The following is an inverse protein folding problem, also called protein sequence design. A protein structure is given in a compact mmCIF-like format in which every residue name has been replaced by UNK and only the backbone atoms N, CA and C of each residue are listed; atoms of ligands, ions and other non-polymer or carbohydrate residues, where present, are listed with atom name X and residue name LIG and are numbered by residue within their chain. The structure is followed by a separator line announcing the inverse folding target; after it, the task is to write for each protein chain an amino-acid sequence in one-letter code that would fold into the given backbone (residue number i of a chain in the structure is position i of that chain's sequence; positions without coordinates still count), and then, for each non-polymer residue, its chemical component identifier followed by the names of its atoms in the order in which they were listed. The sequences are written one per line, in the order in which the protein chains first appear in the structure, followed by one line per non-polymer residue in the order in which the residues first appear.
data_IF_323752527263
#
_entry.id   IF_323752527263
#
_cell.length_a   1.000
_cell.length_b   1.000
_cell.length_c   1.000
_cell.angle_alpha   90.00
_cell.angle_beta   90.00
_cell.angle_gamma   90.00
#
_symmetry.space_group_name_H-M   'P 1'
#
loop_
_entity.id
_entity.type
_entity.pdbx_description
1 polymer ?
#
# COMPACT_ATOMS: atom_id res chain seq x y z
N UNK A 1 -3.32 30.39 4.09
CA UNK A 1 -3.74 28.93 3.69
C UNK A 1 -4.40 28.29 4.68
N UNK A 2 -5.53 27.19 3.88
CA UNK A 2 -5.85 26.21 5.00
C UNK A 2 -5.23 24.91 5.76
N UNK A 3 -5.16 24.71 6.37
CA UNK A 3 -4.19 23.89 7.25
C UNK A 3 -5.18 22.35 6.97
N UNK A 4 -3.61 21.18 6.85
CA UNK A 4 -4.19 20.21 6.26
C UNK A 4 -5.20 19.51 6.69
N UNK A 5 -5.37 19.91 8.36
CA UNK A 5 -6.70 19.16 8.94
C UNK A 5 -7.96 20.08 8.17
N UNK A 6 -8.02 21.31 8.42
CA UNK A 6 -9.40 22.05 7.23
C UNK A 6 -9.36 21.17 6.35
N UNK A 7 -8.10 21.09 5.66
CA UNK A 7 -8.74 20.66 4.06
C UNK A 7 -9.19 19.57 3.99
N UNK A 8 -8.46 18.81 5.19
CA UNK A 8 -9.68 17.49 4.94
C UNK A 8 -10.96 17.05 5.86
N UNK A 9 -11.08 18.21 6.84
CA UNK A 9 -12.31 18.42 7.49
C UNK A 9 -13.21 18.76 6.48
N UNK A 10 -12.96 20.08 5.56
CA UNK A 10 -13.76 20.17 4.51
C UNK A 10 -14.51 19.42 3.38
N UNK A 11 -13.07 18.46 3.20
CA UNK A 11 -13.62 17.36 2.06
C UNK A 11 -14.28 16.38 3.03
N UNK A 12 -14.25 16.11 4.10
CA UNK A 12 -15.19 14.90 5.12
C UNK A 12 -16.77 15.67 4.96
N UNK A 13 -16.99 17.32 5.32
CA UNK A 13 -17.77 18.00 5.27
C UNK A 13 -18.58 17.99 3.87
N UNK A 14 -18.10 17.87 2.56
CA UNK A 14 -18.39 18.11 1.25
C UNK A 14 -18.76 16.33 1.02
N UNK A 15 -17.97 15.52 1.37
CA UNK A 15 -18.71 14.17 0.77
C UNK A 15 -19.95 13.68 2.20
N UNK A 16 -20.07 14.06 3.11
CA UNK A 16 -21.23 14.19 3.79
C UNK A 16 -22.45 14.77 3.02
N UNK A 17 -22.30 15.91 2.68
CA UNK A 17 -23.15 16.53 2.15
C UNK A 17 -23.48 16.54 0.87
N UNK A 18 -23.32 15.52 0.12
CA UNK A 18 -23.18 14.52 -1.11
C UNK A 18 -23.84 13.24 -1.00
N UNK A 19 -24.21 12.75 0.75
CA UNK A 19 -24.38 11.69 0.53
C UNK A 19 -23.22 10.54 0.41
N UNK A 20 -22.55 11.00 0.20
CA UNK A 20 -21.19 9.86 -0.36
C UNK A 20 -20.06 8.97 0.75
N UNK A 21 -20.48 10.07 2.05
CA UNK A 21 -19.85 9.43 3.29
C UNK A 21 -20.86 7.67 3.53
N UNK A 22 -20.58 6.98 2.72
CA UNK A 22 -21.03 4.77 2.72
C UNK A 22 -20.61 4.63 3.96
N UNK A 23 -21.37 4.16 4.48
CA UNK A 23 -21.42 3.44 5.58
C UNK A 23 -20.59 1.91 5.29
N UNK A 24 -19.46 0.95 5.17
CA UNK A 24 -19.64 0.09 4.72
C UNK A 24 -20.94 -1.18 5.48
N UNK A 25 -21.55 -1.87 4.41
CA UNK A 25 -22.33 -2.45 4.96
C UNK A 25 -21.33 -4.24 5.66
N UNK A 26 -21.05 -3.75 7.29
CA UNK A 26 -20.57 -4.82 7.86
C UNK A 26 -21.47 -6.44 7.91
N UNK A 27 -20.88 -7.13 7.04
CA UNK A 27 -21.15 -8.59 7.35
C UNK A 27 -20.58 -8.84 8.24
N UNK A 28 -21.29 -9.81 9.54
CA UNK A 28 -21.15 -10.16 10.29
C UNK A 28 -21.06 -11.48 10.55
N UNK A 29 -19.45 -12.28 10.36
CA UNK A 29 -19.40 -13.39 10.83
C UNK A 29 -19.03 -14.14 12.08
N UNK A 30 -19.04 -15.22 12.22
CA UNK A 30 -18.56 -15.94 13.88
C UNK A 30 -16.78 -15.21 14.39
N UNK A 31 -17.09 -15.10 15.33
CA UNK A 31 -15.60 -14.89 15.28
C UNK A 31 -14.43 -15.52 15.45
N UNK A 32 -13.21 -15.19 15.03
CA UNK A 32 -11.86 -16.30 14.85
C UNK A 32 -11.68 -17.19 15.73
N UNK A 33 -11.64 -18.35 16.02
CA UNK A 33 -11.34 -19.14 16.89
C UNK A 33 -9.81 -18.23 17.44
N UNK A 34 -9.00 -18.28 18.29
CA UNK A 34 -8.18 -18.01 18.52
C UNK A 34 -6.82 -19.02 18.62
N UNK A 35 -5.69 -18.33 17.91
CA UNK A 35 -4.75 -19.46 17.61
C UNK A 35 -4.36 -20.40 18.90
N UNK A 36 -4.33 -21.18 18.50
CA UNK A 36 -3.34 -22.21 19.74
C UNK A 36 -2.00 -21.91 19.93
N UNK A 37 -1.49 -21.75 18.72
CA UNK A 37 0.24 -21.31 19.25
C UNK A 37 0.04 -20.19 17.89
N UNK A 38 1.22 -19.07 19.32
CA UNK A 38 2.11 -17.94 18.73
C UNK A 38 3.01 -18.22 18.09
N UNK A 39 3.22 -17.14 17.17
CA UNK A 39 4.87 -17.02 16.04
C UNK A 39 5.78 -16.28 17.37
N UNK A 40 6.66 -17.22 17.88
CA UNK A 40 7.69 -17.42 18.94
C UNK A 40 8.93 -16.83 18.72
N UNK A 41 8.88 -15.93 17.59
CA UNK A 41 10.28 -15.22 16.48
C UNK A 41 10.65 -16.45 15.93
N UNK A 42 11.76 -15.34 15.16
CA UNK A 42 12.35 -16.20 14.15
C UNK A 42 13.41 -17.35 14.35
N UNK A 43 12.97 -19.02 14.00
CA UNK A 43 13.87 -20.00 14.50
C UNK A 43 14.66 -20.16 13.50
N UNK A 44 15.48 -21.19 13.84
CA UNK A 44 16.87 -21.78 13.27
C UNK A 44 16.16 -21.94 11.82
N UNK A 45 17.43 -21.26 10.74
CA UNK A 45 16.88 -21.48 9.13
C UNK A 45 16.73 -23.23 9.02
N UNK A 46 15.03 -23.23 8.62
CA UNK A 46 14.65 -24.72 7.95
C UNK A 46 14.32 -24.48 6.54
N UNK A 47 15.95 -25.05 6.09
CA UNK A 47 15.74 -25.44 4.29
C UNK A 47 14.67 -26.37 3.88
N UNK A 48 13.63 -27.29 4.62
CA UNK A 48 12.50 -27.83 4.11
C UNK A 48 11.60 -26.33 3.67
N UNK A 49 11.86 -25.32 4.39
CA UNK A 49 10.93 -24.12 4.03
C UNK A 49 10.73 -23.60 2.70
N UNK A 50 11.88 -23.86 2.07
CA UNK A 50 12.82 -22.91 1.12
C UNK A 50 12.72 -23.60 0.05
N UNK A 51 12.72 -25.33 0.31
CA UNK A 51 12.89 -26.25 -0.94
C UNK A 51 11.92 -26.36 -1.77
N UNK A 52 11.98 -26.14 -2.97
CA UNK A 52 10.96 -26.11 -3.96
C UNK A 52 11.45 -27.05 -5.20
N UNK A 53 10.29 -27.65 -5.79
CA UNK A 53 11.07 -28.71 -6.50
C UNK A 53 10.47 -28.50 -8.19
N UNK A 54 11.23 -27.79 -8.63
CA UNK A 54 10.92 -27.83 -10.06
C UNK A 54 10.94 -28.62 -11.06
N UNK A 55 9.52 -28.96 -12.02
CA UNK A 55 9.71 -29.76 -12.90
C UNK A 55 10.50 -29.31 -14.20
N UNK A 56 11.20 -30.60 -14.44
CA UNK A 56 12.06 -30.74 -15.49
C UNK A 56 11.41 -30.00 -16.82
N UNK A 57 10.39 -30.68 -17.43
CA UNK A 57 9.44 -30.68 -18.64
C UNK A 57 9.04 -28.90 -18.66
N UNK A 58 8.46 -28.10 -17.64
CA UNK A 58 7.56 -27.49 -17.56
C UNK A 58 9.20 -26.14 -17.35
N UNK A 59 10.47 -26.26 -17.05
CA UNK A 59 11.35 -25.29 -16.44
C UNK A 59 12.02 -25.33 -18.35
N UNK A 60 11.90 -26.35 -18.61
CA UNK A 60 12.58 -26.63 -20.68
C UNK A 60 11.68 -25.69 -21.27
N UNK A 61 10.44 -25.68 -21.19
CA UNK A 61 9.24 -24.99 -22.14
C UNK A 61 9.32 -23.78 -21.82
N UNK A 62 9.54 -22.74 -20.56
CA UNK A 62 10.40 -21.75 -20.16
C UNK A 62 11.07 -21.36 -20.64
N UNK A 63 11.96 -22.23 -20.49
CA UNK A 63 13.32 -21.69 -21.14
C UNK A 63 13.71 -21.49 -22.66
N UNK A 64 12.72 -21.98 -23.20
CA UNK A 64 12.64 -22.21 -24.57
C UNK A 64 11.99 -20.91 -25.43
N UNK A 65 10.92 -20.77 -24.40
CA UNK A 65 10.12 -19.34 -24.63
C UNK A 65 10.85 -18.18 -24.58
N UNK A 66 11.83 -18.31 -23.80
CA UNK A 66 12.75 -16.87 -23.48
C UNK A 66 13.88 -17.14 -24.25
N UNK A 67 14.26 -18.46 -25.46
CA UNK A 67 15.62 -17.90 -25.89
C UNK A 67 16.64 -18.61 -24.84
N UNK A 68 16.76 -19.20 -23.76
CA UNK A 68 17.78 -19.49 -23.17
C UNK A 68 17.47 -21.21 -23.52
N UNK A 69 18.99 -20.98 -23.32
CA UNK A 69 19.57 -23.48 -23.28
C UNK A 69 19.53 -23.54 -22.27
N UNK A 70 18.99 -24.82 -21.89
CA UNK A 70 19.51 -26.08 -20.55
C UNK A 70 20.64 -25.86 -20.51
N UNK A 71 21.68 -26.03 -19.68
CA UNK A 71 23.05 -26.96 -19.76
C UNK A 71 22.25 -28.33 -18.97
N UNK A 72 23.64 -29.39 -19.79
CA UNK A 72 22.65 -31.20 -19.65
C UNK A 72 22.20 -31.25 -18.63
N UNK A 73 21.62 -31.81 -17.85
CA UNK A 73 20.50 -32.13 -17.00
C UNK A 73 19.47 -31.95 -16.52
N UNK A 74 18.60 -31.32 -16.92
CA UNK A 74 17.73 -30.24 -16.70
C UNK A 74 16.41 -31.08 -17.18
N UNK A 75 15.99 -32.07 -17.77
CA UNK A 75 14.69 -32.91 -18.07
C UNK A 75 14.51 -34.09 -17.03
N UNK A 76 15.19 -33.80 -15.53
CA UNK A 76 15.09 -34.47 -14.65
C UNK A 76 14.51 -33.32 -12.88
N UNK A 77 13.06 -33.40 -12.76
CA UNK A 77 12.32 -32.44 -11.10
C UNK A 77 13.78 -32.33 -10.58
N UNK A 78 14.37 -31.09 -10.21
CA UNK A 78 15.15 -30.56 -9.88
C UNK A 78 14.42 -30.00 -8.36
N UNK A 79 15.18 -30.48 -7.29
CA UNK A 79 15.07 -29.95 -6.23
C UNK A 79 16.18 -28.53 -5.80
N UNK A 80 15.75 -27.19 -5.41
CA UNK A 80 16.31 -25.83 -5.62
C UNK A 80 15.69 -25.43 -4.13
N UNK A 81 16.99 -24.33 -4.03
CA UNK A 81 16.48 -23.30 -2.59
C UNK A 81 16.51 -21.99 -3.40
N UNK A 82 15.08 -21.53 -2.77
CA UNK A 82 14.83 -19.91 -3.03
C UNK A 82 15.21 -19.25 -1.98
N UNK A 83 15.79 -18.80 -2.67
CA UNK A 83 17.24 -17.26 -2.04
C UNK A 83 16.62 -15.98 -1.90
N UNK A 84 15.82 -15.69 -3.09
CA UNK A 84 14.84 -14.32 -3.46
C UNK A 84 13.43 -14.52 -3.26
N UNK A 85 13.28 -15.21 -2.33
CA UNK A 85 11.40 -15.28 -1.68
C UNK A 85 10.88 -14.03 -0.65
N UNK A 86 10.27 -13.56 -0.61
CA UNK A 86 9.40 -12.80 0.45
C UNK A 86 9.09 -13.00 1.85
N UNK A 87 8.99 -14.35 2.17
CA UNK A 87 8.44 -14.82 2.85
C UNK A 87 9.30 -14.53 4.44
N UNK A 88 10.28 -13.34 4.33
CA UNK A 88 11.24 -13.25 4.95
C UNK A 88 11.02 -14.36 7.00
N UNK A 89 9.94 -14.17 7.48
CA UNK A 89 9.98 -14.56 8.56
C UNK A 89 8.66 -16.26 8.83
N UNK A 90 9.12 -16.81 7.27
CA UNK A 90 8.17 -18.20 7.54
C UNK A 90 6.76 -18.30 8.13
N UNK A 91 6.32 -17.11 7.64
CA UNK A 91 4.87 -17.37 8.56
C UNK A 91 3.26 -17.69 6.69
N UNK A 92 4.24 -17.94 5.32
CA UNK A 92 3.33 -18.53 4.96
C UNK A 92 3.00 -20.46 5.43
N UNK A 93 4.10 -21.03 5.71
CA UNK A 93 3.78 -22.04 6.53
C UNK A 93 3.85 -22.48 7.50
N UNK A 94 3.47 -21.35 8.41
CA UNK A 94 3.35 -21.22 10.13
C UNK A 94 1.90 -22.03 10.23
N UNK A 95 1.93 -22.83 11.33
CA UNK A 95 0.80 -24.04 11.50
C UNK A 95 -0.91 -23.12 11.68
N UNK A 96 0.06 -21.83 13.10
CA UNK A 96 -1.52 -21.21 12.88
C UNK A 96 -2.50 -20.29 11.98
N UNK A 97 -1.67 -20.11 11.26
CA UNK A 97 -1.60 -19.62 9.66
C UNK A 97 -2.55 -20.17 8.93
N UNK A 98 -1.73 -21.19 8.47
CA UNK A 98 -2.75 -22.00 7.61
C UNK A 98 -4.20 -22.79 8.76
N UNK A 99 -4.34 -23.13 9.70
CA UNK A 99 -5.04 -23.38 10.53
C UNK A 99 -5.83 -22.10 10.47
N UNK A 100 -5.91 -21.07 10.77
CA UNK A 100 -6.81 -19.87 10.55
C UNK A 100 -7.01 -19.55 8.85
N UNK A 101 -6.31 -19.66 8.04
CA UNK A 101 -6.60 -19.57 6.66
C UNK A 101 -7.84 -21.13 6.37
N UNK A 102 -7.56 -21.79 6.49
CA UNK A 102 -8.44 -23.20 6.13
C UNK A 102 -9.82 -22.63 7.05
N UNK A 103 -10.22 -22.64 8.49
CA UNK A 103 -10.88 -22.66 8.99
C UNK A 103 -11.62 -21.36 8.23
N UNK A 104 -11.28 -20.09 7.90
CA UNK A 104 -11.86 -19.19 7.30
C UNK A 104 -12.23 -19.49 6.34
N UNK A 105 -11.94 -20.41 4.92
CA UNK A 105 -12.03 -21.32 4.01
C UNK A 105 -13.40 -21.95 4.16
N UNK A 106 -13.64 -22.79 4.90
CA UNK A 106 -14.46 -24.07 5.57
C UNK A 106 -16.07 -22.86 6.37
N UNK A 107 -16.13 -21.80 6.66
CA UNK A 107 -16.92 -21.34 7.43
C UNK A 107 -17.91 -20.79 6.15
N UNK A 108 -17.48 -19.25 5.50
CA UNK A 108 -18.43 -18.27 5.28
C UNK A 108 -17.60 -18.47 3.86
N UNK A 109 -17.14 -20.00 3.64
CA UNK A 109 -16.04 -19.97 1.90
C UNK A 109 -15.64 -19.02 1.69
N UNK A 110 -14.49 -19.35 0.33
CA UNK A 110 -13.43 -18.95 -0.07
C UNK A 110 -13.73 -16.93 -0.41
N UNK A 111 -13.80 -16.49 0.76
CA UNK A 111 -13.69 -15.10 0.38
C UNK A 111 -15.25 -14.02 0.31
N UNK A 112 -15.24 -12.75 0.20
CA UNK A 112 -16.06 -11.99 0.36
C UNK A 112 -16.75 -12.14 -1.53
N UNK A 113 -17.90 -11.86 -2.20
CA UNK A 113 -17.74 -11.97 -3.78
C UNK A 113 -18.66 -11.36 -4.33
N UNK A 114 -18.02 -9.59 -3.43
CA UNK A 114 -18.22 -8.15 -4.17
C UNK A 114 -17.30 -7.48 -3.41
N UNK A 115 -17.52 -6.23 -4.15
CA UNK A 115 -16.15 -5.19 -2.95
C UNK A 115 -17.35 -4.80 -1.42
N UNK A 116 -16.13 -4.06 -1.58
CA UNK A 116 -16.41 -3.69 0.09
C UNK A 116 -17.83 -2.73 0.50
N UNK A 117 -17.83 -1.86 -0.49
CA UNK A 117 -19.00 -1.44 -0.25
C UNK A 117 -20.38 -1.77 -1.12
N UNK A 118 -20.31 -2.80 -1.45
CA UNK A 118 -21.58 -4.16 -2.14
C UNK A 118 -21.48 -4.95 -1.86
N UNK A 119 -21.52 -5.05 -0.14
CA UNK A 119 -21.33 -6.73 0.93
C UNK A 119 -20.34 -7.38 0.13
N UNK A 120 -19.18 -6.86 0.52
CA UNK A 120 -18.08 -7.26 0.59
C UNK A 120 -17.03 -7.69 1.58
N UNK A 121 -17.88 -6.38 2.85
CA UNK A 121 -16.82 -6.39 4.08
C UNK A 121 -16.81 -7.45 4.78
N UNK A 122 -16.39 -7.58 5.65
CA UNK A 122 -16.85 -8.79 7.32
C UNK A 122 -16.40 -8.46 8.13
N UNK A 123 -16.61 -8.78 9.60
CA UNK A 123 -15.86 -8.42 10.30
C UNK A 123 -14.67 -9.09 10.69
N UNK A 124 -13.96 -10.22 9.56
CA UNK A 124 -12.37 -10.42 9.60
C UNK A 124 -11.54 -9.35 9.10
N UNK A 125 -12.05 -8.03 7.95
CA UNK A 125 -11.85 -7.73 7.52
C UNK A 125 -11.33 -6.28 8.78
N UNK A 126 -12.58 -5.94 9.23
CA UNK A 126 -12.83 -5.33 10.46
C UNK A 126 -11.54 -5.53 11.22
N UNK A 127 -11.39 -6.82 12.13
CA UNK A 127 -10.53 -7.33 13.32
C UNK A 127 -9.21 -7.51 12.33
N UNK A 128 -8.76 -7.64 10.89
CA UNK A 128 -7.34 -6.80 10.24
C UNK A 128 -6.79 -6.07 10.56
N UNK A 129 -7.96 -4.80 10.17
CA UNK A 129 -7.60 -3.56 10.08
C UNK A 129 -7.83 -2.82 11.54
N UNK A 130 -8.13 -3.35 12.75
CA UNK A 130 -8.08 -2.89 13.74
C UNK A 130 -7.08 -3.80 14.48
N UNK A 131 -6.05 -5.18 14.41
CA UNK A 131 -5.40 -5.86 14.75
C UNK A 131 -3.74 -5.12 14.40
N UNK A 132 -3.81 -4.37 12.83
CA UNK A 132 -2.76 -3.63 12.44
C UNK A 132 -2.96 -2.23 12.64
N UNK A 133 -3.81 -1.72 13.05
CA UNK A 133 -3.63 -0.21 13.44
C UNK A 133 -2.98 -0.30 14.91
N UNK A 134 -3.40 -1.84 15.43
CA UNK A 134 -2.78 -2.03 17.13
C UNK A 134 -1.44 -2.39 16.85
N UNK A 135 -1.00 -3.21 15.44
CA UNK A 135 0.38 -3.30 15.88
C UNK A 135 1.27 -2.30 14.96
N UNK A 136 0.81 -1.27 14.31
CA UNK A 136 1.61 -0.31 13.81
C UNK A 136 1.26 1.16 14.75
N UNK A 137 0.43 1.04 16.01
CA UNK A 137 0.21 2.41 16.87
C UNK A 137 -0.49 3.67 16.26
N UNK A 138 -1.46 3.16 15.24
CA UNK A 138 -1.76 4.06 14.51
C UNK A 138 -3.28 3.94 15.14
N UNK A 139 -4.53 5.23 14.80
CA UNK A 139 -5.49 5.07 15.05
C UNK A 139 -6.71 4.32 14.34
N UNK A 140 -6.37 4.14 12.89
CA UNK A 140 -6.94 3.29 12.05
C UNK A 140 -6.31 3.30 11.22
N UNK A 141 -6.60 2.14 10.34
CA UNK A 141 -5.64 0.87 9.33
C UNK A 141 -6.92 0.81 8.26
N UNK A 142 -6.66 0.89 6.57
CA UNK A 142 -7.70 0.62 5.96
C UNK A 142 -6.52 -0.41 4.79
N UNK A 143 -7.37 -1.36 4.74
CA UNK A 143 -6.82 -3.09 3.70
C UNK A 143 -7.28 -2.53 2.31
N UNK A 144 -6.03 -2.73 1.62
CA UNK A 144 -5.72 -3.18 0.12
C UNK A 144 -5.39 -4.57 -0.20
N UNK A 145 -5.83 -5.06 -1.52
CA UNK A 145 -5.87 -5.75 -1.96
C UNK A 145 -4.14 -6.32 -2.29
N UNK A 146 -3.43 -5.34 -2.64
CA UNK A 146 -2.43 -5.45 -2.13
C UNK A 146 -1.37 -4.36 -1.88
N UNK A 147 -0.21 -4.47 -1.88
CA UNK A 147 0.68 -2.98 -0.86
C UNK A 147 1.10 -2.60 -2.75
N UNK A 148 0.81 -2.59 -3.20
CA UNK A 148 0.99 -1.75 -4.66
C UNK A 148 -0.42 -1.04 -4.89
N UNK A 149 -1.29 -1.50 -4.88
CA UNK A 149 -2.59 -1.30 -4.87
C UNK A 149 -2.79 0.14 -3.46
N UNK A 150 -2.54 0.13 -2.49
CA UNK A 150 -2.67 0.71 -1.17
C UNK A 150 -1.48 1.88 -1.54
N UNK A 151 -0.25 1.70 -2.18
CA UNK A 151 0.18 2.59 -2.30
C UNK A 151 -0.16 3.90 -3.17
N UNK A 152 -0.99 3.12 -4.72
CA UNK A 152 -1.32 3.76 -5.97
C UNK A 152 -2.72 4.61 -5.31
N UNK A 153 -3.43 3.92 -4.93
CA UNK A 153 -4.78 4.54 -3.80
C UNK A 153 -4.77 5.80 -3.20
N UNK A 154 -3.82 5.33 -2.20
CA UNK A 154 -3.29 6.64 -1.34
C UNK A 154 -2.79 8.06 -2.14
N UNK A 155 -1.78 7.85 -3.03
CA UNK A 155 -1.46 8.96 -3.63
C UNK A 155 -2.37 9.40 -4.41
N UNK A 156 -2.80 8.84 -5.43
CA UNK A 156 -4.08 9.25 -6.03
C UNK A 156 -5.43 9.65 -5.13
N UNK A 157 -5.44 9.34 -4.02
CA UNK A 157 -6.46 9.82 -3.24
C UNK A 157 -6.14 11.22 -2.34
N UNK A 158 -4.99 11.59 -2.05
CA UNK A 158 -4.57 12.43 -1.82
C UNK A 158 -4.06 13.55 -2.77
N UNK A 159 -3.54 13.51 -4.13
CA UNK A 159 -3.91 14.29 -4.98
C UNK A 159 -5.14 14.84 -5.23
N UNK A 160 -6.55 14.37 -5.04
CA UNK A 160 -7.72 14.64 -5.28
C UNK A 160 -8.53 15.48 -4.13
N UNK A 161 -7.56 15.49 -3.42
CA UNK A 161 -8.29 16.61 -1.89
C UNK A 161 -8.71 17.71 -2.31
N UNK A 162 -7.47 18.38 -2.76
CA UNK A 162 -7.83 19.87 -3.36
C UNK A 162 -9.01 19.71 -4.31
N UNK A 163 -9.48 18.76 -4.87
CA UNK A 163 -10.34 18.94 -5.79
C UNK A 163 -11.79 18.41 -5.28
N UNK A 164 -11.83 17.87 -4.42
CA UNK A 164 -12.82 17.58 -3.64
C UNK A 164 -13.36 18.46 -2.64
N UNK A 165 -12.27 19.27 -1.82
CA UNK A 165 -12.35 20.49 -0.81
C UNK A 165 -13.32 22.04 -1.57
N UNK A 166 -12.51 22.08 -3.11
CA UNK A 166 -12.87 23.25 -3.85
C UNK A 166 -14.04 23.05 -3.61
N UNK A 167 -15.28 22.85 -3.62
CA UNK A 167 -16.72 22.86 -3.56
C UNK A 167 -17.28 24.36 -3.68
N UNK A 168 -17.48 25.17 -4.82
CA UNK A 168 -18.30 26.36 -4.78
C UNK A 168 -17.30 27.22 -5.31
N UNK A 169 -15.64 26.77 -5.70
CA UNK A 169 -14.80 27.78 -6.12
C UNK A 169 -14.63 26.86 -7.33
N UNK A 170 -14.32 27.56 -8.21
CA UNK A 170 -13.06 27.25 -9.71
C UNK A 170 -11.83 26.70 -8.95
N UNK A 171 -11.64 25.84 -8.35
CA UNK A 171 -9.99 25.10 -7.91
C UNK A 171 -9.64 26.46 -9.08
N UNK A 172 -8.53 27.13 -8.22
CA UNK A 172 -7.58 27.84 -9.02
C UNK A 172 -7.05 26.77 -10.07
N UNK A 173 -6.60 26.88 -11.32
CA UNK A 173 -6.06 25.98 -12.22
C UNK A 173 -4.66 25.88 -11.69
N UNK A 174 -4.27 26.28 -10.74
CA UNK A 174 -2.86 26.58 -9.93
C UNK A 174 -2.94 25.57 -8.80
N UNK A 175 -4.20 25.74 -7.72
CA UNK A 175 -4.11 25.08 -6.88
C UNK A 175 -3.73 23.66 -7.09
N UNK A 176 -2.35 22.77 -6.24
CA UNK A 176 -1.69 21.19 -6.79
C UNK A 176 -1.19 21.11 -5.72
N UNK A 177 -1.27 19.59 -5.47
CA UNK A 177 -0.19 19.31 -4.37
C UNK A 177 1.23 19.22 -4.84
N UNK A 178 2.15 19.39 -3.70
CA UNK A 178 3.61 19.05 -4.26
C UNK A 178 3.90 18.01 -3.75
N UNK A 179 4.60 17.03 -4.51
CA UNK A 179 4.94 15.73 -3.81
C UNK A 179 6.56 15.41 -3.96
N UNK A 180 6.97 15.15 -3.46
CA UNK A 180 8.78 14.82 -2.72
C UNK A 180 8.96 13.78 -2.66
N UNK A 181 9.52 13.12 -3.65
CA UNK A 181 9.73 11.28 -4.10
C UNK A 181 11.08 11.34 -4.10
N UNK A 182 11.47 10.03 -3.02
CA UNK A 182 12.86 9.59 -3.62
C UNK A 182 13.15 9.06 -4.54
N UNK A 183 14.13 9.17 -5.13
CA UNK A 183 14.16 8.34 -6.77
C UNK A 183 14.34 7.23 -6.68
N UNK A 184 14.72 6.11 -5.77
CA UNK A 184 14.57 4.47 -5.58
C UNK A 184 13.07 4.35 -5.07
N UNK A 185 11.96 5.17 -4.72
CA UNK A 185 10.72 5.15 -4.50
C UNK A 185 10.32 3.65 -5.03
N UNK A 186 9.16 2.70 -4.42
CA UNK A 186 8.89 1.68 -5.31
C UNK A 186 7.75 2.30 -6.65
N UNK A 187 8.11 1.49 -7.63
CA UNK A 187 7.23 1.46 -8.89
C UNK A 187 5.58 2.09 -8.66
N UNK A 188 4.89 1.25 -7.43
CA UNK A 188 3.39 1.48 -6.92
C UNK A 188 3.41 3.14 -6.53
N UNK A 189 4.41 3.63 -5.97
CA UNK A 189 4.35 4.91 -5.43
C UNK A 189 4.68 5.74 -6.63
N UNK A 190 5.51 5.57 -7.19
CA UNK A 190 5.69 6.43 -8.63
C UNK A 190 4.65 6.56 -9.90
N UNK A 191 3.90 4.66 -10.01
CA UNK A 191 2.62 5.17 -10.53
C UNK A 191 1.73 5.70 -9.76
N UNK A 192 1.60 5.89 -8.24
CA UNK A 192 0.32 6.74 -7.75
C UNK A 192 0.32 8.24 -8.03
N UNK A 193 1.61 8.45 -8.23
CA UNK A 193 2.02 10.10 -8.08
C UNK A 193 2.11 10.67 -9.63
N UNK A 194 2.39 9.94 -10.70
CA UNK A 194 2.13 9.79 -12.36
C UNK A 194 0.60 9.73 -12.66
N UNK A 195 -0.56 8.77 -11.54
CA UNK A 195 -2.03 9.23 -11.88
C UNK A 195 -2.53 10.57 -11.63
N UNK A 196 -1.61 11.16 -10.46
CA UNK A 196 -2.29 12.69 -9.84
C UNK A 196 -1.89 13.59 -10.31
N UNK A 197 -0.94 13.21 -11.35
CA UNK A 197 0.02 14.24 -12.01
C UNK A 197 -0.36 14.80 -13.84
N UNK A 198 -1.19 13.24 -13.83
CA UNK A 198 -1.97 13.22 -15.29
C UNK A 198 -3.54 14.38 -15.30
N UNK A 199 -4.20 13.72 -14.02
CA UNK A 199 -5.04 14.20 -13.38
C UNK A 199 -5.34 15.92 -13.06
N UNK A 200 -3.74 16.63 -13.32
CA UNK A 200 -3.29 18.12 -12.70
C UNK A 200 -3.28 18.35 -11.20
N UNK A 201 -3.79 17.29 -10.45
CA UNK A 201 -3.86 17.51 -8.88
C UNK A 201 -2.28 17.30 -8.50
N UNK A 202 -1.27 16.98 -8.79
CA UNK A 202 -0.23 17.18 -8.13
C UNK A 202 0.90 17.39 -9.24
N UNK A 203 1.97 17.45 -8.04
CA UNK A 203 3.18 17.96 -9.36
C UNK A 203 4.49 17.18 -8.09
N UNK A 204 5.31 16.44 -9.07
CA UNK A 204 6.05 15.71 -8.28
C UNK A 204 7.58 16.20 -8.35
N UNK A 205 8.35 16.41 -6.96
CA UNK A 205 9.85 16.96 -6.65
C UNK A 205 10.55 15.56 -6.72
N UNK A 206 11.54 15.22 -7.25
CA UNK A 206 12.27 14.19 -6.91
C UNK A 206 13.60 14.65 -6.94
N UNK A 207 13.94 13.62 -5.08
CA UNK A 207 15.19 13.93 -4.31
C UNK A 207 16.15 12.42 -4.52
N UNK A 208 16.88 13.19 -4.55
CA UNK A 208 18.46 11.70 -4.58
C UNK A 208 18.01 10.81 -3.24
N UNK A 209 17.90 9.35 -3.82
CA UNK A 209 17.68 8.19 -2.54
C UNK A 209 18.77 8.66 -1.02
N UNK A 210 17.75 8.95 -0.58
CA UNK A 210 18.01 9.11 1.38
C UNK A 210 19.23 10.50 1.47
N UNK A 211 18.74 11.60 0.05
CA UNK A 211 19.92 12.97 0.14
C UNK A 211 18.81 13.72 1.06
N UNK A 212 18.80 14.00 2.07
CA UNK A 212 17.73 15.19 3.18
C UNK A 212 17.95 16.64 2.60
N UNK A 213 19.65 16.42 2.01
CA UNK A 213 19.69 18.24 2.02
C UNK A 213 19.52 18.70 0.07
N UNK A 214 19.27 17.50 -0.37
CA UNK A 214 18.90 17.94 -1.76
C UNK A 214 17.15 17.91 -1.35
N UNK A 215 16.27 17.19 -0.59
CA UNK A 215 15.06 17.25 -0.02
C UNK A 215 15.09 18.93 0.36
N UNK A 216 15.67 19.45 1.37
CA UNK A 216 15.70 20.83 2.00
C UNK A 216 15.42 21.92 0.77
N UNK A 217 16.83 21.68 -0.01
CA UNK A 217 16.63 22.34 -0.67
C UNK A 217 15.80 22.36 -1.85
N UNK A 218 15.12 21.16 -2.26
CA UNK A 218 13.52 21.32 -3.00
C UNK A 218 12.47 21.79 -2.25
N UNK A 219 12.27 22.01 -0.40
CA UNK A 219 11.01 22.45 -0.11
C UNK A 219 11.51 23.62 0.37
N UNK A 220 12.44 24.37 0.28
CA UNK A 220 12.86 25.70 0.24
C UNK A 220 12.93 25.97 -1.01
N UNK A 221 12.47 25.67 -2.05
CA UNK A 221 12.10 26.45 -3.15
C UNK A 221 10.84 27.22 -3.25
N UNK A 222 11.48 28.87 -3.53
CA UNK A 222 10.31 29.58 -3.56
C UNK A 222 9.41 29.78 -4.30
N UNK A 223 9.44 28.93 -5.80
CA UNK A 223 7.94 28.94 -6.47
C UNK A 223 7.19 27.99 -5.80
N UNK A 224 7.16 27.76 -4.75
CA UNK A 224 6.31 26.74 -4.06
C UNK A 224 5.09 27.43 -3.18
N UNK A 225 6.03 28.99 -2.95
CA UNK A 225 4.83 29.57 -1.90
C UNK A 225 4.24 30.78 -2.44
N UNK A 226 4.81 30.92 -3.89
CA UNK A 226 3.70 31.79 -5.15
C UNK A 226 2.41 31.03 -5.40
N UNK A 227 2.30 29.37 -5.32
CA UNK A 227 1.37 29.08 -5.55
C UNK A 227 0.76 27.96 -4.82
N UNK A 228 0.64 28.69 -3.28
CA UNK A 228 -0.53 28.19 -2.51
C UNK A 228 -0.44 26.89 -2.39
N UNK A 229 0.99 25.80 -1.86
CA UNK A 229 0.44 24.31 -2.63
C UNK A 229 0.21 23.39 -1.33
N UNK A 230 -0.56 22.45 -1.12
CA UNK A 230 0.21 21.94 -0.15
C UNK A 230 1.37 20.53 -0.05
N UNK A 231 2.54 20.36 0.71
CA UNK A 231 3.64 19.70 0.90
C UNK A 231 2.96 18.78 1.20
N UNK A 232 4.11 17.69 0.49
CA UNK A 232 3.68 15.85 1.05
C UNK A 232 4.79 15.49 0.74
N UNK A 233 5.79 14.89 1.63
CA UNK A 233 7.01 14.18 1.25
C UNK A 233 6.65 12.86 1.45
N UNK A 234 7.41 12.06 0.55
CA UNK A 234 7.55 10.62 0.58
C UNK A 234 9.05 9.91 0.64
N UNK A 235 8.74 9.55 1.34
CA UNK A 235 10.58 8.93 1.92
C UNK A 235 10.54 7.29 2.02
N UNK A 236 11.81 7.11 0.78
CA UNK A 236 12.21 5.96 0.64
C UNK A 236 11.46 4.37 0.55
N UNK A 237 11.93 3.53 0.12
CA UNK A 237 11.23 2.24 0.50
C UNK A 237 10.51 1.35 1.53
N UNK A 238 10.85 1.94 2.74
CA UNK A 238 10.18 1.91 4.13
C UNK A 238 9.01 1.74 4.47
N UNK A 239 8.89 3.57 4.23
CA UNK A 239 8.03 4.27 5.36
C UNK A 239 7.13 5.11 4.15
N UNK A 240 6.05 5.14 4.13
CA UNK A 240 5.00 6.58 3.03
C UNK A 240 4.95 7.33 4.80
N UNK A 241 5.91 7.87 5.05
CA UNK A 241 5.99 9.23 5.99
C UNK A 241 5.84 10.36 5.21
N UNK A 242 4.44 10.35 5.26
CA UNK A 242 3.49 11.63 4.71
C UNK A 242 4.10 12.93 5.46
N UNK A 243 5.26 13.60 5.42
CA UNK A 243 5.14 14.72 6.63
C UNK A 243 4.18 16.03 6.09
N UNK A 244 3.72 16.37 6.84
CA UNK A 244 3.35 18.00 6.56
C UNK A 244 3.70 18.74 6.95
N UNK A 245 4.32 19.72 6.33
CA UNK A 245 5.31 20.46 7.02
C UNK A 245 4.64 21.57 6.96
N UNK A 246 4.12 22.52 8.44
CA UNK A 246 3.66 23.68 8.17
C UNK A 246 5.03 24.46 8.31
N UNK A 247 4.81 25.15 6.88
CA UNK A 247 5.66 26.74 7.24
C UNK A 247 4.61 27.79 7.99
N UNK A 248 4.25 27.38 8.70
CA UNK A 248 4.00 28.47 9.65
C UNK A 248 5.44 28.68 10.56
N UNK A 249 6.07 29.83 10.14
CA UNK A 249 7.38 30.09 11.42
C UNK A 249 7.17 31.56 11.45
N UNK A 250 6.27 32.67 12.02
CA UNK A 250 6.88 34.23 12.07
C UNK A 250 5.76 34.61 10.99
#
# INVERSE_FOLDING_TARGET
MASWDELVDSTLATLAGKNLLFMQRLITLPPPVPPSRTFAGPGPWDRPTVEIRLDGASTQEWLALNGLVSEEGDEVDRKVVLFSGNDYIGLATHPAVLEAAAKAAQGPGMGPRSSSLIFGYTTYHKLAEESLADLLKMEDCLLCPTGYAANTSVMSAIGSIISLSATGRNAAQDERIAIFSDAWNHASIIDGIRLAERQQEAVAFVYKHCDMSHLESLLCDPCLEEGGMAKITCLGPREVLCFFDKTQHN
#
